data_IF_371223027795
#
_entry.id   IF_371223027795
#
_cell.length_a   1.000
_cell.length_b   1.000
_cell.length_c   1.000
_cell.angle_alpha   90.00
_cell.angle_beta   90.00
_cell.angle_gamma   90.00
#
_symmetry.space_group_name_H-M   'P 1'
#
loop_
_entity.id
_entity.type
_entity.pdbx_description
1 polymer ?
#
# COMPACT_ATOMS: atom_id res chain seq x y z
N UNK A 1 7.44 -11.28 -6.45
CA UNK A 1 7.59 -10.16 -6.05
C UNK A 1 6.06 -9.77 -5.95
N UNK A 2 5.84 -9.35 -4.62
CA UNK A 2 4.60 -8.31 -3.92
C UNK A 2 4.54 -6.94 -4.45
N UNK A 3 3.97 -5.97 -5.26
CA UNK A 3 4.23 -4.77 -6.03
C UNK A 3 2.92 -4.45 -4.75
N UNK A 4 3.60 -3.32 -3.80
CA UNK A 4 2.42 -2.79 -2.90
C UNK A 4 2.83 -1.45 -3.06
N UNK A 5 1.58 -0.49 -3.40
CA UNK A 5 1.31 0.26 -3.83
C UNK A 5 1.10 1.29 -2.69
N UNK A 6 1.41 2.57 -2.36
CA UNK A 6 1.13 3.35 -1.35
C UNK A 6 1.48 4.89 -1.59
N UNK A 7 0.92 5.58 -1.22
CA UNK A 7 0.80 7.03 -1.07
C UNK A 7 1.33 7.72 0.42
N UNK A 8 2.76 7.53 0.47
CA UNK A 8 3.24 7.93 1.71
C UNK A 8 3.17 9.25 2.33
N UNK A 9 1.83 10.10 3.09
CA UNK A 9 1.40 11.24 3.33
C UNK A 9 0.61 10.94 4.52
N UNK A 10 0.48 10.01 5.09
CA UNK A 10 0.00 9.54 6.27
C UNK A 10 0.23 8.99 7.73
N UNK A 11 1.30 9.98 8.09
CA UNK A 11 2.18 9.32 9.56
C UNK A 11 0.92 9.00 10.54
N UNK A 12 0.71 8.11 11.29
CA UNK A 12 2.70 7.18 11.23
C UNK A 12 2.13 5.53 10.38
N UNK A 13 1.08 5.80 9.25
CA UNK A 13 0.72 4.47 8.92
C UNK A 13 1.59 4.66 7.42
N UNK A 14 1.81 5.81 7.05
CA UNK A 14 2.98 5.43 5.90
C UNK A 14 3.66 7.18 5.95
N UNK A 15 4.75 6.97 5.86
CA UNK A 15 5.50 8.70 5.45
C UNK A 15 7.10 8.21 4.78
N UNK A 16 7.10 9.33 4.56
CA UNK A 16 9.15 9.10 4.24
C UNK A 16 10.01 9.75 5.32
N UNK A 17 11.25 8.82 5.59
CA UNK A 17 12.15 9.81 6.12
C UNK A 17 12.91 10.71 5.37
N UNK A 18 12.39 12.35 6.09
CA UNK A 18 12.68 13.48 4.98
C UNK A 18 14.75 13.46 4.78
N UNK A 19 15.43 12.65 6.04
CA UNK A 19 16.91 12.30 5.83
C UNK A 19 17.30 11.64 5.28
N UNK A 20 16.52 10.06 4.97
CA UNK A 20 17.00 8.78 3.71
C UNK A 20 16.40 8.79 2.80
N UNK A 21 14.47 9.40 2.69
CA UNK A 21 13.84 9.15 1.87
C UNK A 21 13.64 7.73 2.65
N UNK A 22 13.44 6.71 3.24
CA UNK A 22 12.96 4.92 3.23
C UNK A 22 11.31 5.62 3.80
N UNK A 23 10.66 4.76 3.13
CA UNK A 23 9.65 4.13 3.45
C UNK A 23 9.22 3.91 4.93
N UNK A 24 8.22 4.57 5.96
CA UNK A 24 7.97 4.27 7.13
C UNK A 24 6.88 3.86 7.46
N UNK A 25 6.36 3.66 8.68
CA UNK A 25 4.73 3.43 9.09
C UNK A 25 4.46 2.10 9.36
N UNK A 26 3.15 1.64 10.26
CA UNK A 26 2.51 0.47 10.27
C UNK A 26 2.54 0.25 9.12
N UNK A 27 1.55 0.57 7.81
CA UNK A 27 1.38 0.13 6.52
C UNK A 27 2.48 -0.84 5.78
N UNK A 28 3.60 0.08 6.20
CA UNK A 28 4.78 -0.28 5.14
C UNK A 28 5.41 -1.63 5.84
N UNK A 29 5.31 -1.49 7.51
CA UNK A 29 5.64 -2.91 8.01
C UNK A 29 5.25 -3.94 7.81
N UNK A 30 3.55 -3.69 8.01
CA UNK A 30 3.20 -4.48 7.98
C UNK A 30 2.63 -5.42 6.31
N UNK A 31 3.04 -4.76 5.10
CA UNK A 31 2.94 -4.85 3.97
C UNK A 31 4.36 -5.65 3.46
N UNK A 32 5.60 -5.51 4.27
CA UNK A 32 6.53 -5.92 4.12
C UNK A 32 6.80 -7.59 5.12
N UNK A 33 5.81 -7.39 6.26
CA UNK A 33 5.48 -8.88 6.54
C UNK A 33 4.46 -9.75 5.60
N UNK A 34 3.60 -9.31 5.34
CA UNK A 34 3.04 -9.89 4.27
C UNK A 34 3.81 -10.48 3.35
N UNK A 35 4.22 -9.83 2.78
CA UNK A 35 5.31 -10.36 2.01
C UNK A 35 6.24 -11.36 2.21
N UNK A 36 7.01 -11.37 3.43
CA UNK A 36 7.65 -12.57 3.96
C UNK A 36 6.97 -13.30 4.16
N UNK A 37 5.84 -13.53 4.86
CA UNK A 37 5.25 -14.55 4.91
C UNK A 37 4.58 -15.41 4.03
N UNK A 38 4.17 -14.89 2.60
CA UNK A 38 4.02 -15.42 1.04
C UNK A 38 5.57 -16.05 0.54
N UNK A 39 6.64 -15.60 0.98
CA UNK A 39 7.67 -16.49 0.74
C UNK A 39 8.28 -15.02 -0.79
N UNK A 40 7.49 -13.77 -0.70
CA UNK A 40 7.63 -13.07 -1.68
C UNK A 40 8.77 -11.94 -1.33
N UNK A 41 8.89 -10.98 -2.36
CA UNK A 41 9.85 -9.85 -2.18
C UNK A 41 9.04 -8.74 -2.15
N UNK A 42 8.68 -7.76 -1.58
CA UNK A 42 7.86 -6.74 -1.45
C UNK A 42 8.56 -5.97 -2.40
N UNK A 43 8.07 -4.61 -3.07
CA UNK A 43 8.06 -4.05 -4.20
C UNK A 43 7.09 -2.81 -3.89
N UNK A 44 7.53 -1.97 -3.07
CA UNK A 44 7.34 -0.25 -3.13
C UNK A 44 7.25 0.32 -3.86
N UNK A 45 5.68 0.42 -4.38
CA UNK A 45 5.09 1.48 -5.62
C UNK A 45 4.68 2.83 -4.95
N UNK A 46 5.38 4.03 -5.19
CA UNK A 46 4.56 5.00 -4.81
C UNK A 46 3.90 5.63 -5.58
N UNK A 47 2.28 6.49 -5.39
CA UNK A 47 1.47 6.85 -6.29
C UNK A 47 0.55 7.87 -5.57
N UNK A 48 0.17 8.74 -6.16
CA UNK A 48 -1.26 9.35 -5.45
C UNK A 48 -2.48 8.70 -4.99
N UNK A 49 -2.92 9.08 -3.81
CA UNK A 49 -4.25 8.15 -2.88
C UNK A 49 -5.07 7.98 -4.06
N UNK A 50 -5.58 8.54 -4.81
CA UNK A 50 -6.71 8.24 -6.01
C UNK A 50 -6.24 7.34 -7.16
N UNK A 51 -4.89 7.32 -7.28
CA UNK A 51 -4.64 5.99 -8.35
C UNK A 51 -4.33 4.61 -7.88
N UNK A 52 -4.16 4.41 -6.41
CA UNK A 52 -3.90 3.35 -6.07
C UNK A 52 -5.02 2.00 -6.22
N UNK A 53 -6.22 2.48 -6.16
CA UNK A 53 -7.45 1.72 -6.82
C UNK A 53 -7.52 1.29 -7.83
N UNK A 54 -7.15 2.32 -9.64
CA UNK A 54 -6.99 2.14 -10.73
C UNK A 54 -5.47 1.16 -10.95
N UNK A 55 -4.40 1.32 -10.07
CA UNK A 55 -3.29 0.70 -10.30
C UNK A 55 -3.44 -0.75 -9.68
N UNK A 56 -4.58 -1.03 -9.02
CA UNK A 56 -4.74 -2.40 -8.55
C UNK A 56 -6.01 -3.34 -9.67
N UNK A 57 -6.79 -2.06 -10.16
CA UNK A 57 -7.94 -2.99 -11.32
C UNK A 57 -7.12 -3.15 -12.50
N UNK A 58 -6.14 -2.26 -12.74
CA UNK A 58 -5.34 -2.52 -14.26
C UNK A 58 -3.90 -3.81 -14.21
N UNK A 59 -3.80 -3.99 -12.71
CA UNK A 59 -2.61 -5.03 -12.51
C UNK A 59 -1.45 -4.61 -12.24
N UNK A 60 -1.41 -3.00 -12.06
CA UNK A 60 0.24 -2.25 -11.73
C UNK A 60 0.79 -2.82 -10.91
N UNK A 61 -0.28 -2.57 -9.43
CA UNK A 61 0.12 -3.24 -8.00
C UNK A 61 -0.56 -4.49 -7.58
N UNK A 62 -0.18 -5.69 -6.96
CA UNK A 62 -1.10 -6.50 -6.23
C UNK A 62 -1.63 -5.96 -5.20
N UNK A 63 -1.45 -5.22 -4.48
CA UNK A 63 -1.88 -4.74 -3.35
C UNK A 63 -1.76 -3.28 -2.72
N UNK A 64 -2.93 -2.37 -2.24
CA UNK A 64 -2.36 -1.47 -1.01
C UNK A 64 -2.22 -1.19 -0.50
N UNK A 65 -1.45 -0.21 0.46
CA UNK A 65 -1.03 -0.29 1.83
C UNK A 65 -1.04 1.30 2.14
N UNK A 66 -1.88 1.69 2.36
CA UNK A 66 -2.46 3.52 2.28
C UNK A 66 -3.24 4.15 3.33
N UNK A 67 -3.56 3.02 4.29
CA UNK A 67 -5.11 3.85 5.24
C UNK A 67 -5.88 3.90 4.60
N UNK A 68 -6.45 3.21 3.55
CA UNK A 68 -7.37 3.50 2.77
C UNK A 68 -9.05 3.40 3.18
N UNK A 69 -9.70 4.11 3.54
CA UNK A 69 -11.00 3.53 4.48
C UNK A 69 -12.03 3.04 3.03
N UNK A 70 -12.39 1.69 3.89
CA UNK A 70 -13.47 1.03 3.10
C UNK A 70 -14.44 1.57 3.35
N UNK A 71 -14.97 1.71 2.19
CA UNK A 71 -15.90 2.45 1.88
C UNK A 71 -17.45 1.45 0.44
N UNK A 72 -18.39 1.77 -0.16
CA UNK A 72 -18.54 1.14 -0.83
C UNK A 72 -18.68 1.14 -1.99
N UNK A 73 -18.26 2.65 -2.49
CA UNK A 73 -17.55 3.25 -3.93
C UNK A 73 -16.19 2.21 -4.50
N UNK A 74 -15.72 2.25 -3.33
CA UNK A 74 -14.29 1.89 -3.61
C UNK A 74 -14.37 -0.18 -3.55
N UNK A 75 -15.16 -0.65 -2.38
CA UNK A 75 -15.15 -2.17 -2.35
C UNK A 75 -15.98 -2.42 -3.85
N UNK A 76 -16.47 -1.77 -4.99
CA UNK A 76 -16.88 -2.01 -6.13
C UNK A 76 -15.61 -2.31 -7.28
N UNK A 77 -14.63 -1.99 -6.79
CA UNK A 77 -13.50 -2.04 -7.64
C UNK A 77 -12.33 -2.87 -7.02
N UNK A 78 -12.25 -3.21 -5.41
CA UNK A 78 -11.36 -3.89 -5.31
C UNK A 78 -11.59 -4.73 -4.04
N UNK A 79 -10.96 -5.19 -3.22
CA UNK A 79 -11.35 -6.00 -1.94
C UNK A 79 -10.94 -5.21 -0.92
N UNK A 80 -11.08 -5.49 0.39
CA UNK A 80 -10.33 -4.83 1.65
C UNK A 80 -10.74 -5.67 2.54
N UNK A 81 -9.32 -5.60 3.69
CA UNK A 81 -8.64 -5.97 4.91
C UNK A 81 -8.94 -4.68 5.86
N UNK A 82 -9.32 -5.35 6.87
CA UNK A 82 -9.74 -4.06 7.97
C UNK A 82 -7.87 -4.66 8.86
N UNK A 83 -7.94 -3.37 9.47
CA UNK A 83 -6.36 -3.69 10.78
C UNK A 83 -6.43 -2.45 11.52
#
# INVERSE_FOLDING_TARGET
>A
QLRIGTSPTYPPLEYKDPATNALLGLDIDLGNEIARRLGLRAVWVEQGFEQLITSLDTGRIDMGASGMTDIPARREKTDFVDY
#
